data_IF_265040996690
#
_entry.id   IF_265040996690
#
_cell.length_a   1.000
_cell.length_b   1.000
_cell.length_c   1.000
_cell.angle_alpha   90.00
_cell.angle_beta   90.00
_cell.angle_gamma   90.00
#
_symmetry.space_group_name_H-M   'P 1'
#
loop_
_entity.id
_entity.type
_entity.pdbx_description
1 polymer ?
#
# COMPACT_ATOMS: atom_id res chain seq x y z
N UNK A 1 -17.68 6.08 5.31
CA UNK A 1 -18.84 6.09 6.12
C UNK A 1 -18.10 4.48 6.40
N UNK A 2 -18.00 4.24 7.54
CA UNK A 2 -17.49 2.66 8.46
C UNK A 2 -18.63 1.89 8.47
N UNK A 3 -19.35 0.71 7.74
CA UNK A 3 -20.18 0.05 8.41
C UNK A 3 -19.41 -1.30 8.53
N UNK A 4 -19.66 -2.05 9.75
CA UNK A 4 -19.06 -3.14 10.02
C UNK A 4 -17.66 -3.59 9.43
N UNK A 5 -16.66 -2.59 9.59
CA UNK A 5 -15.60 -2.72 9.32
C UNK A 5 -15.00 -2.74 7.96
N UNK A 6 -15.81 -2.50 6.96
CA UNK A 6 -15.70 -2.17 5.51
C UNK A 6 -15.24 -0.57 5.34
N UNK A 7 -14.35 -0.23 4.73
CA UNK A 7 -13.86 0.85 4.38
C UNK A 7 -13.89 1.05 2.60
N UNK A 8 -14.54 2.21 2.29
CA UNK A 8 -14.31 2.34 1.11
C UNK A 8 -14.36 3.78 0.63
N UNK A 9 -13.27 4.19 -0.19
CA UNK A 9 -12.46 5.14 -0.63
C UNK A 9 -13.30 5.76 -1.71
N UNK A 10 -14.01 7.37 -1.70
CA UNK A 10 -15.27 7.18 -2.78
C UNK A 10 -14.51 7.92 -4.19
N UNK A 11 -13.42 8.52 -4.11
CA UNK A 11 -12.09 9.44 -5.25
C UNK A 11 -11.84 8.04 -5.50
N UNK A 12 -10.83 7.39 -4.89
CA UNK A 12 -9.78 6.36 -5.64
C UNK A 12 -10.17 5.61 -5.61
N UNK A 13 -11.48 4.89 -5.23
CA UNK A 13 -12.97 3.90 -5.70
C UNK A 13 -12.53 2.52 -5.45
N UNK A 14 -11.51 2.45 -4.09
CA UNK A 14 -10.89 0.75 -3.53
C UNK A 14 -11.88 0.55 -2.03
N UNK A 15 -12.26 -0.57 -1.99
CA UNK A 15 -12.60 -0.76 -0.24
C UNK A 15 -11.56 -2.04 0.13
N UNK A 16 -11.61 -1.80 1.49
CA UNK A 16 -10.96 -3.35 2.03
C UNK A 16 -11.29 -3.12 3.71
N UNK A 17 -11.65 -4.50 4.56
CA UNK A 17 -11.71 -4.29 5.84
C UNK A 17 -10.61 -3.91 6.82
N UNK A 18 -11.04 -2.63 7.61
CA UNK A 18 -10.46 -2.46 8.74
C UNK A 18 -10.17 -3.06 9.71
N UNK A 19 -9.03 -3.72 10.04
CA UNK A 19 -8.80 -4.78 11.38
C UNK A 19 -9.10 -3.73 12.63
N UNK A 20 -10.07 -4.49 13.08
CA UNK A 20 -10.59 -3.81 14.66
C UNK A 20 -9.59 -2.24 15.37
N UNK A 21 -8.38 -2.95 15.88
CA UNK A 21 -7.25 -2.29 16.28
C UNK A 21 -6.28 -1.03 15.60
N UNK A 22 -7.21 -0.62 14.13
CA UNK A 22 -7.06 0.78 13.45
C UNK A 22 -7.83 1.36 13.35
N UNK A 23 -7.55 2.85 13.75
CA UNK A 23 -7.79 3.94 13.34
C UNK A 23 -7.80 5.08 11.88
N UNK A 24 -8.96 5.02 11.24
CA UNK A 24 -8.20 5.60 9.94
C UNK A 24 -8.64 6.84 9.69
N UNK A 25 -7.63 7.71 9.07
CA UNK A 25 -7.65 8.79 8.54
C UNK A 25 -7.73 8.46 6.96
N UNK A 26 -9.31 9.26 6.58
CA UNK A 26 -9.76 9.04 5.34
C UNK A 26 -9.10 10.64 4.79
N UNK A 27 -8.15 10.66 3.84
CA UNK A 27 -7.62 12.22 3.12
C UNK A 27 -8.32 11.73 1.30
N UNK A 28 -8.27 12.76 0.84
CA UNK A 28 -8.80 12.95 -0.42
C UNK A 28 -7.94 12.29 -1.65
N UNK A 29 -6.82 11.74 -1.52
CA UNK A 29 -6.08 10.81 -2.14
C UNK A 29 -4.91 9.72 -1.51
N UNK A 30 -5.17 9.73 -0.32
CA UNK A 30 -4.97 8.72 0.52
C UNK A 30 -5.64 8.78 1.74
N UNK A 31 -5.36 7.14 2.69
CA UNK A 31 -6.03 6.48 3.38
C UNK A 31 -4.71 6.59 3.95
N UNK A 32 -4.52 6.67 5.77
CA UNK A 32 -3.62 6.14 6.52
C UNK A 32 -4.66 5.60 7.75
N UNK A 33 -3.85 4.54 8.04
CA UNK A 33 -4.11 3.66 9.57
C UNK A 33 -2.94 3.47 10.23
N UNK A 34 -3.68 4.06 11.27
CA UNK A 34 -2.72 3.55 12.88
C UNK A 34 -3.49 2.96 13.58
N UNK A 35 -2.41 1.89 14.68
CA UNK A 35 -2.96 0.81 15.29
C UNK A 35 -2.09 0.98 16.81
N UNK A 36 -3.25 0.82 17.69
CA UNK A 36 -2.81 1.03 19.06
C UNK A 36 -1.44 0.40 19.50
N UNK A 37 -0.90 -0.77 18.99
CA UNK A 37 0.24 -1.17 18.64
C UNK A 37 1.71 -1.10 18.10
N UNK A 38 1.29 0.08 17.49
CA UNK A 38 2.65 1.33 16.54
C UNK A 38 2.71 0.54 14.98
N UNK A 39 1.73 -0.10 14.83
CA UNK A 39 1.79 -0.57 13.31
C UNK A 39 0.76 0.53 12.35
N UNK A 40 1.28 0.75 11.48
CA UNK A 40 0.71 2.09 10.50
C UNK A 40 0.71 1.45 9.25
N UNK A 41 -0.06 1.78 8.31
CA UNK A 41 -0.27 1.76 7.09
C UNK A 41 -0.92 2.97 6.19
N UNK A 42 -0.31 3.18 5.05
CA UNK A 42 -0.83 4.67 3.99
C UNK A 42 -1.51 3.30 2.91
N UNK A 43 -2.30 3.83 2.29
CA UNK A 43 -3.17 3.22 0.96
C UNK A 43 -2.75 4.99 0.31
N UNK A 44 -2.46 4.51 -0.92
CA UNK A 44 -2.29 6.17 -2.00
C UNK A 44 -2.75 5.55 -3.35
N UNK A 45 -2.32 6.48 -4.24
CA UNK A 45 -2.69 6.02 -5.94
C UNK A 45 -1.58 6.55 -6.56
N UNK A 46 -1.05 5.73 -7.68
CA UNK A 46 -0.31 6.56 -8.84
C UNK A 46 -0.75 6.06 -10.62
N UNK A 47 -0.08 6.41 -11.00
CA UNK A 47 -0.19 5.71 -12.38
C UNK A 47 1.03 5.19 -12.51
N UNK A 48 0.95 3.78 -13.70
CA UNK A 48 1.67 3.17 -14.03
C UNK A 48 1.44 3.22 -15.67
N UNK A 49 2.76 3.82 -16.49
CA UNK A 49 2.93 3.52 -18.04
C UNK A 49 3.72 2.58 -18.23
N UNK A 50 2.52 1.31 -17.74
CA UNK A 50 2.63 0.00 -18.47
C UNK A 50 4.13 -0.73 -18.29
N UNK A 51 4.88 -0.35 -16.89
CA UNK A 51 5.59 -0.82 -16.14
C UNK A 51 5.68 -2.13 -15.86
N UNK A 52 6.67 -3.20 -15.79
CA UNK A 52 5.96 -4.60 -14.31
C UNK A 52 6.06 -4.16 -12.98
N UNK A 53 5.32 -4.75 -12.03
CA UNK A 53 5.30 -4.08 -10.70
C UNK A 53 6.34 -3.94 -10.52
N UNK A 54 7.13 -4.88 -10.46
CA UNK A 54 8.18 -5.32 -9.44
C UNK A 54 9.39 -4.49 -10.14
N UNK A 55 9.07 -3.58 -11.55
CA UNK A 55 9.97 -2.43 -11.72
C UNK A 55 9.47 -1.09 -11.13
N UNK A 56 8.35 -1.07 -11.08
CA UNK A 56 7.91 -0.26 -10.61
C UNK A 56 7.82 0.49 -8.98
N UNK A 57 8.00 -0.83 -8.20
CA UNK A 57 8.48 -0.58 -6.88
C UNK A 57 9.82 0.04 -6.54
N UNK A 58 10.82 -1.09 -7.81
CA UNK A 58 12.24 -1.01 -7.78
C UNK A 58 12.95 0.53 -8.08
N UNK A 59 12.59 0.64 -9.49
CA UNK A 59 13.21 2.14 -9.77
C UNK A 59 12.14 3.17 -10.31
N UNK A 60 10.68 2.78 -9.68
CA UNK A 60 10.42 4.70 -9.74
C UNK A 60 9.59 4.62 -8.07
N UNK A 61 9.22 3.72 -7.30
CA UNK A 61 8.82 3.87 -5.79
C UNK A 61 9.86 3.75 -4.90
N UNK A 62 10.57 3.26 -5.02
CA UNK A 62 11.69 3.16 -4.08
C UNK A 62 13.26 3.18 -4.82
N UNK A 63 13.23 4.02 -5.69
CA UNK A 63 14.68 4.78 -6.51
C UNK A 63 15.30 4.51 -5.04
N UNK A 64 16.50 3.99 -5.10
CA UNK A 64 17.77 4.30 -4.22
C UNK A 64 17.99 3.78 -3.16
N UNK A 65 16.62 2.93 -2.56
CA UNK A 65 16.09 2.22 -1.53
C UNK A 65 16.48 1.00 -1.94
N UNK A 66 17.33 0.41 -0.75
CA UNK A 66 17.67 -1.15 -1.01
C UNK A 66 16.73 -1.83 -0.61
N UNK A 67 15.57 -3.19 -1.37
CA UNK A 67 14.82 -4.22 -1.83
C UNK A 67 15.10 -4.95 -1.42
N UNK A 68 15.00 -5.70 -0.42
CA UNK A 68 15.00 -7.66 -0.59
C UNK A 68 13.55 -8.09 -0.73
N UNK A 69 13.20 -9.27 -0.92
CA UNK A 69 12.35 -10.26 -0.74
C UNK A 69 11.02 -9.52 -1.97
N UNK A 70 11.58 -8.92 -3.12
CA UNK A 70 10.50 -8.66 -4.18
C UNK A 70 10.00 -9.63 -4.67
N UNK A 71 8.81 -9.79 -4.77
CA UNK A 71 7.98 -10.60 -5.66
C UNK A 71 6.61 -10.76 -5.99
N UNK A 72 5.80 -11.39 -6.61
CA UNK A 72 5.11 -11.01 -7.72
C UNK A 72 3.49 -12.01 -7.12
N UNK A 73 2.37 -11.65 -7.59
CA UNK A 73 1.17 -12.26 -7.40
C UNK A 73 -0.09 -11.50 -7.44
N UNK A 74 -1.21 -12.21 -6.45
CA UNK A 74 -2.25 -11.40 -6.71
C UNK A 74 -2.77 -11.30 -5.32
N UNK A 75 -3.47 -10.33 -4.97
CA UNK A 75 -3.98 -9.45 -4.00
C UNK A 75 -5.93 -9.47 -4.11
N UNK A 76 -6.50 -10.06 -3.29
CA UNK A 76 -7.75 -9.76 -3.63
C UNK A 76 -8.12 -10.03 -5.10
N UNK A 77 -7.62 -11.06 -6.20
CA UNK A 77 -7.58 -11.28 -7.42
C UNK A 77 -6.86 -10.26 -8.33
N UNK A 78 -6.43 -9.29 -7.68
CA UNK A 78 -6.11 -7.77 -8.69
C UNK A 78 -4.13 -8.47 -8.74
N UNK A 79 -3.62 -8.14 -9.59
CA UNK A 79 -2.37 -8.35 -10.28
C UNK A 79 -1.33 -7.19 -9.33
N UNK A 80 -0.54 -7.76 -8.30
CA UNK A 80 0.26 -7.11 -7.52
C UNK A 80 1.91 -7.83 -7.35
N UNK A 81 2.35 -6.22 -7.09
CA UNK A 81 3.61 -6.58 -6.46
C UNK A 81 4.46 -6.48 -4.97
N UNK A 82 5.19 -6.99 -4.41
CA UNK A 82 5.95 -7.05 -2.91
C UNK A 82 7.39 -6.68 -2.70
N UNK A 83 7.80 -5.75 -1.77
CA UNK A 83 9.01 -5.85 -1.27
C UNK A 83 8.80 -5.25 0.09
N UNK A 84 10.51 -5.64 0.69
CA UNK A 84 10.36 -5.25 2.05
C UNK A 84 11.59 -3.73 1.73
N UNK A 85 11.33 -3.00 2.24
CA UNK A 85 12.94 -2.15 2.55
C UNK A 85 13.95 -2.83 3.26
N UNK A 86 14.96 -2.72 3.02
CA UNK A 86 16.11 -3.23 3.54
C UNK A 86 16.48 -2.87 4.80
N UNK A 87 16.29 -1.42 4.89
CA UNK A 87 16.82 0.06 6.43
C UNK A 87 15.21 -0.11 6.63
N UNK A 88 15.33 -0.07 8.24
CA UNK A 88 14.13 0.34 9.13
C UNK A 88 13.59 2.08 8.92
N UNK A 89 12.89 2.08 9.04
CA UNK A 89 11.84 3.60 9.29
C UNK A 89 12.98 4.35 10.26
N UNK A 90 12.87 5.75 10.99
CA UNK A 90 13.53 6.18 11.27
C UNK A 90 12.79 5.67 13.09
N UNK A 91 12.01 5.31 13.02
CA UNK A 91 11.10 4.45 14.55
C UNK A 91 11.28 3.00 14.97
N UNK A 92 12.11 2.55 13.42
CA UNK A 92 12.88 0.90 14.11
C UNK A 92 12.16 0.34 12.97
N UNK A 93 10.64 0.79 13.05
CA UNK A 93 9.42 -0.31 12.21
C UNK A 93 10.30 -1.28 10.67
N UNK A 94 9.80 -2.27 10.48
CA UNK A 94 10.32 -2.55 8.92
C UNK A 94 8.82 -1.99 8.13
N UNK A 95 9.79 -1.73 7.06
CA UNK A 95 8.75 -1.39 5.61
C UNK A 95 8.42 -1.59 4.68
N UNK A 96 7.06 -2.52 4.90
CA UNK A 96 6.77 -3.01 3.36
C UNK A 96 6.03 -2.59 2.56
N UNK A 97 6.81 -2.69 1.06
CA UNK A 97 5.91 -1.74 -0.45
C UNK A 97 4.84 -2.62 -1.02
N UNK A 98 3.45 -2.90 -1.03
CA UNK A 98 3.07 -3.39 -1.96
C UNK A 98 1.96 -2.50 -3.01
N UNK A 99 1.89 -2.79 -4.71
CA UNK A 99 2.34 -2.34 -5.72
C UNK A 99 1.05 -3.25 -6.19
N UNK A 100 -0.62 -2.48 -6.21
CA UNK A 100 -1.70 -3.17 -6.24
C UNK A 100 -2.48 -2.70 -8.06
N UNK A 101 -2.57 -3.42 -8.81
CA UNK A 101 -2.93 -3.08 -10.45
C UNK A 101 -4.08 -2.91 -10.75
N UNK A 102 -4.79 -1.40 -10.60
CA UNK A 102 -6.46 -1.78 -11.04
C UNK A 102 -6.79 -0.70 -11.73
N UNK A 103 -7.55 -1.18 -13.06
CA UNK A 103 -7.82 -0.03 -14.26
C UNK A 103 -6.99 0.85 -14.80
N UNK A 104 -5.17 0.44 -14.51
CA UNK A 104 -4.44 1.14 -15.19
C UNK A 104 -3.83 2.40 -13.83
N UNK A 105 -4.28 1.88 -13.14
CA UNK A 105 -4.28 2.58 -11.35
C UNK A 105 -3.52 1.67 -10.70
N UNK A 106 -2.25 2.30 -10.03
CA UNK A 106 -1.45 1.69 -9.24
C UNK A 106 -2.49 2.27 -7.52
N UNK A 107 -2.93 0.71 -6.79
CA UNK A 107 -2.63 1.53 -5.34
C UNK A 107 -1.50 0.96 -4.99
N UNK A 108 -1.17 1.96 -3.57
CA UNK A 108 0.02 1.67 -3.31
C UNK A 108 -0.05 1.67 -1.40
N UNK A 109 0.61 0.52 -1.39
CA UNK A 109 0.75 0.33 0.30
C UNK A 109 2.11 0.27 1.26
N UNK A 110 1.88 1.22 1.97
CA UNK A 110 2.95 0.96 2.82
C UNK A 110 2.69 0.34 4.33
N UNK A 111 2.79 -0.73 4.93
CA UNK A 111 2.75 -1.35 6.00
C UNK A 111 4.08 -1.74 6.90
#
# INVERSE_FOLDING_TARGET
MHKDGLFIHPVLGFQFNVPESFLILNQSDMVIGRSSYGGTFQFDADQNQGHKLEQYIRYKWANGAALSEVSGGTVGGLKSSWGRLSSRSSDGSWVWLVAIEFDKRLFIALF
#
